data_IF_569968615259
#
_entry.id   IF_569968615259
#
_cell.length_a   1.000
_cell.length_b   1.000
_cell.length_c   1.000
_cell.angle_alpha   90.00
_cell.angle_beta   90.00
_cell.angle_gamma   90.00
#
_symmetry.space_group_name_H-M   'P 1'
#
loop_
_entity.id
_entity.type
_entity.pdbx_description
1 polymer ?
#
# COMPACT_ATOMS: atom_id res chain seq x y z
N UNK A 1 -11.67 23.67 19.38
CA UNK A 1 -12.04 22.52 18.37
C UNK A 1 -11.00 23.23 17.23
N UNK A 2 -11.02 24.53 16.53
CA UNK A 2 -10.08 24.94 15.78
C UNK A 2 -8.69 24.78 16.02
N UNK A 3 -8.06 24.67 17.63
CA UNK A 3 -6.94 23.93 18.19
C UNK A 3 -6.36 22.51 17.66
N UNK A 4 -7.28 22.09 17.70
CA UNK A 4 -7.26 20.09 17.76
C UNK A 4 -7.08 20.32 16.03
N UNK A 5 -7.69 20.92 14.90
CA UNK A 5 -7.84 20.51 13.52
C UNK A 5 -5.88 20.83 13.67
N UNK A 6 -5.83 22.56 13.88
CA UNK A 6 -3.84 22.77 13.65
C UNK A 6 -3.18 21.68 14.77
N UNK A 7 -3.42 21.30 15.58
CA UNK A 7 -2.47 20.08 16.05
C UNK A 7 -1.71 19.04 15.36
N UNK A 8 -3.30 18.30 14.20
CA UNK A 8 -3.40 17.24 13.93
C UNK A 8 -2.36 17.24 12.37
N UNK A 9 -2.53 18.96 11.73
CA UNK A 9 -2.04 18.75 10.64
C UNK A 9 -0.27 19.20 11.25
N UNK A 10 -0.06 19.69 12.25
CA UNK A 10 1.00 20.15 12.54
C UNK A 10 1.44 18.21 12.41
N UNK A 11 0.78 17.69 12.78
CA UNK A 11 1.76 15.76 13.21
C UNK A 11 1.89 15.59 11.93
N UNK A 12 0.56 15.83 10.73
CA UNK A 12 1.43 15.60 9.70
C UNK A 12 2.56 16.17 8.72
N UNK A 13 2.54 17.32 9.05
CA UNK A 13 3.59 17.98 8.28
C UNK A 13 5.09 17.16 9.34
N UNK A 14 5.12 17.17 10.26
CA UNK A 14 6.15 16.43 10.52
C UNK A 14 6.03 14.50 10.08
N UNK A 15 5.15 13.95 9.85
CA UNK A 15 5.13 12.57 9.96
C UNK A 15 5.52 12.40 8.27
N UNK A 16 5.12 13.61 7.15
CA UNK A 16 5.85 13.59 5.36
C UNK A 16 6.99 13.55 5.79
N UNK A 17 8.13 14.10 6.08
CA UNK A 17 9.48 14.17 6.03
C UNK A 17 9.92 12.69 6.42
N UNK A 18 9.45 12.50 7.63
CA UNK A 18 10.05 11.00 8.08
C UNK A 18 9.85 9.73 6.97
N UNK A 19 8.26 9.90 6.64
CA UNK A 19 7.87 8.82 5.31
C UNK A 19 8.78 8.74 4.42
N UNK A 20 8.66 10.56 3.72
CA UNK A 20 9.60 10.56 2.38
C UNK A 20 11.17 10.22 2.72
N UNK A 21 11.59 10.23 4.12
CA UNK A 21 13.20 10.18 4.41
C UNK A 21 12.97 8.51 4.08
N UNK A 22 12.45 7.84 5.07
CA UNK A 22 12.30 6.33 4.92
C UNK A 22 12.05 5.55 3.13
N UNK A 23 11.18 6.20 2.58
CA UNK A 23 10.90 6.13 1.29
C UNK A 23 12.43 6.52 0.06
N UNK A 24 12.85 7.34 0.54
CA UNK A 24 14.33 7.79 -0.02
C UNK A 24 15.19 6.43 0.42
N UNK A 25 15.34 5.93 1.32
CA UNK A 25 16.51 5.31 2.24
C UNK A 25 16.01 4.16 1.00
N UNK A 26 14.81 3.50 1.17
CA UNK A 26 14.34 2.57 0.50
C UNK A 26 14.65 2.54 -1.06
N UNK A 27 14.37 3.37 -1.36
CA UNK A 27 14.58 3.95 -3.17
C UNK A 27 16.07 3.58 -3.25
N UNK A 28 17.09 4.20 -2.88
CA UNK A 28 17.96 4.64 -3.49
C UNK A 28 19.22 3.51 -2.38
N UNK A 29 18.48 2.68 -1.60
CA UNK A 29 19.73 1.42 -1.04
C UNK A 29 19.05 0.28 -2.34
N UNK A 30 18.24 0.78 -2.94
CA UNK A 30 17.72 -0.93 -3.88
C UNK A 30 16.92 -1.63 -3.08
N UNK A 31 16.51 -2.00 -1.98
CA UNK A 31 15.35 -2.74 -1.39
C UNK A 31 14.33 -2.49 -2.12
N UNK A 32 13.90 -1.66 -2.32
CA UNK A 32 12.11 -1.78 -3.31
C UNK A 32 12.58 -3.19 -4.51
N UNK A 33 13.44 -2.63 -4.88
CA UNK A 33 13.83 -3.56 -6.44
C UNK A 33 14.48 -4.91 -5.75
N UNK A 34 14.91 -5.72 -4.63
CA UNK A 34 14.94 -6.55 -3.92
C UNK A 34 13.82 -7.13 -3.59
N UNK A 35 12.80 -6.91 -2.89
CA UNK A 35 11.57 -7.22 -2.52
C UNK A 35 10.70 -7.28 -3.88
N UNK A 36 10.72 -6.64 -4.58
CA UNK A 36 9.71 -6.59 -6.27
C UNK A 36 10.27 -7.93 -6.38
N UNK A 37 11.80 -7.90 -7.35
CA UNK A 37 12.18 -8.91 -7.89
C UNK A 37 12.40 -9.97 -7.16
N UNK A 38 12.27 -10.54 -6.10
CA UNK A 38 12.22 -11.51 -5.39
C UNK A 38 10.74 -11.89 -5.57
N UNK A 39 9.63 -11.45 -5.63
CA UNK A 39 8.38 -11.41 -5.61
C UNK A 39 8.27 -11.69 -6.82
N UNK A 40 8.95 -11.83 -7.98
CA UNK A 40 8.59 -11.56 -9.87
C UNK A 40 9.55 -13.33 -9.94
N UNK A 41 10.45 -13.39 -9.62
CA UNK A 41 11.11 -14.82 -9.67
C UNK A 41 10.43 -15.90 -9.41
N UNK A 42 9.35 -15.84 -7.93
CA UNK A 42 8.71 -16.65 -7.55
C UNK A 42 7.33 -17.31 -8.01
N UNK A 43 7.27 -16.39 -8.84
CA UNK A 43 5.68 -16.10 -9.67
C UNK A 43 5.87 -16.45 -10.96
N UNK A 44 4.16 -17.18 -11.34
CA UNK A 44 3.94 -17.42 -12.46
C UNK A 44 3.17 -16.51 -13.02
N UNK A 45 2.40 -16.73 -14.46
CA UNK A 45 1.62 -15.35 -15.07
C UNK A 45 0.09 -15.79 -14.37
N UNK A 46 -0.13 -16.98 -14.07
CA UNK A 46 -1.33 -17.02 -12.93
C UNK A 46 -1.27 -16.22 -11.41
N UNK A 47 -0.59 -16.90 -10.77
CA UNK A 47 0.58 -16.19 -9.28
C UNK A 47 0.55 -14.43 -9.67
N UNK A 48 0.89 -13.99 -10.73
CA UNK A 48 2.05 -12.56 -10.30
C UNK A 48 0.88 -11.98 -9.98
N UNK A 49 -0.25 -11.61 -10.34
CA UNK A 49 -0.90 -10.75 -9.89
C UNK A 49 -1.26 -10.67 -8.48
N UNK A 50 -1.48 -12.13 -7.61
CA UNK A 50 -1.46 -11.75 -6.34
C UNK A 50 -0.23 -12.01 -5.42
N UNK A 51 0.76 -12.19 -5.86
CA UNK A 51 2.47 -11.68 -5.57
C UNK A 51 2.61 -10.22 -5.62
N UNK A 52 2.17 -9.96 -6.59
CA UNK A 52 1.80 -8.01 -6.97
C UNK A 52 1.10 -7.60 -5.84
N UNK A 53 -0.12 -8.26 -5.46
CA UNK A 53 -0.96 -7.60 -4.58
C UNK A 53 -0.06 -7.86 -3.37
N UNK A 54 0.24 -8.45 -2.67
CA UNK A 54 1.05 -8.93 -1.38
C UNK A 54 2.37 -8.21 -0.70
N UNK A 55 3.06 -8.18 -2.35
CA UNK A 55 4.75 -7.59 -2.49
C UNK A 55 3.93 -5.34 -2.32
N UNK A 56 2.63 -5.15 -2.84
CA UNK A 56 2.43 -3.78 -3.07
C UNK A 56 1.77 -3.77 -1.51
N UNK A 57 0.89 -4.25 -0.46
CA UNK A 57 0.39 -4.35 0.49
C UNK A 57 1.66 -4.45 1.76
N UNK A 58 2.84 -5.15 1.13
CA UNK A 58 4.24 -5.05 2.13
C UNK A 58 5.03 -4.00 2.08
N UNK A 59 5.26 -3.27 1.03
CA UNK A 59 5.95 -1.77 0.49
C UNK A 59 4.77 -0.85 0.65
N UNK A 60 4.05 -0.70 0.87
CA UNK A 60 2.83 0.17 1.38
C UNK A 60 2.87 0.65 2.70
N UNK A 61 3.26 -0.09 3.61
CA UNK A 61 3.16 -0.20 5.33
C UNK A 61 4.70 1.25 5.48
N UNK A 62 5.20 0.64 4.12
CA UNK A 62 6.55 1.43 4.43
C UNK A 62 6.54 3.05 3.48
N UNK A 63 5.99 2.51 2.68
CA UNK A 63 5.75 4.21 1.54
C UNK A 63 4.25 4.30 1.44
N UNK A 64 3.29 5.02 3.03
CA UNK A 64 1.78 5.00 2.11
C UNK A 64 1.67 6.01 1.63
N UNK A 65 1.71 6.09 0.30
CA UNK A 65 1.43 6.90 -0.92
C UNK A 65 1.22 6.14 -2.28
N UNK A 66 0.46 6.47 -3.03
CA UNK A 66 0.18 4.87 -4.01
C UNK A 66 0.75 5.50 -5.07
N UNK A 67 0.85 7.32 -5.42
CA UNK A 67 1.86 7.94 -6.20
C UNK A 67 3.16 7.40 -5.90
N UNK A 68 3.71 8.18 -4.90
CA UNK A 68 5.00 7.64 -4.92
C UNK A 68 5.64 5.69 -4.82
N UNK A 69 4.35 5.20 -3.85
CA UNK A 69 4.44 3.51 -4.55
C UNK A 69 4.63 3.33 -5.93
N UNK A 70 3.82 3.63 -6.84
CA UNK A 70 3.46 3.75 -8.36
C UNK A 70 4.73 4.11 -8.99
N UNK A 71 5.65 5.27 -8.54
CA UNK A 71 6.56 5.67 -9.19
C UNK A 71 7.91 5.00 -8.96
N UNK A 72 7.86 3.87 -7.93
CA UNK A 72 9.30 2.96 -7.36
C UNK A 72 8.45 1.78 -8.08
N UNK A 73 7.74 1.16 -7.94
CA UNK A 73 7.02 -0.11 -7.61
C UNK A 73 6.86 -0.58 -9.06
N UNK A 74 5.77 0.62 -9.70
CA UNK A 74 5.13 0.40 -11.25
C UNK A 74 6.15 -0.09 -12.24
N UNK A 75 7.70 0.62 -12.15
CA UNK A 75 8.30 0.32 -13.51
C UNK A 75 8.56 -1.50 -13.50
N UNK A 76 8.92 -1.62 -11.98
CA UNK A 76 9.33 -3.05 -11.97
C UNK A 76 7.91 -3.87 -12.48
N UNK A 77 6.66 -3.75 -12.22
CA UNK A 77 5.95 -4.67 -12.19
C UNK A 77 5.55 -4.90 -13.34
N UNK A 78 5.79 -3.64 -14.29
CA UNK A 78 5.15 -3.55 -15.64
C UNK A 78 6.44 -4.07 -16.75
N UNK A 79 7.28 -4.66 -16.61
CA UNK A 79 8.58 -4.93 -16.82
C UNK A 79 8.59 -6.42 -16.75
N UNK A 80 8.35 -6.96 -15.48
CA UNK A 80 8.03 -8.42 -15.35
C UNK A 80 6.83 -8.80 -15.56
N UNK A 81 5.79 -7.72 -16.00
CA UNK A 81 4.12 -8.40 -16.32
C UNK A 81 4.26 -8.74 -17.92
N UNK A 82 5.31 -7.91 -18.38
CA UNK A 82 5.93 -8.06 -19.99
C UNK A 82 6.60 -9.56 -20.07
N UNK A 83 7.38 -9.54 -19.12
CA UNK A 83 8.63 -10.60 -19.40
C UNK A 83 7.53 -11.85 -19.36
N UNK A 84 6.39 -12.10 -18.24
CA UNK A 84 6.36 -13.19 -17.86
C UNK A 84 4.50 -13.38 -19.06
N UNK A 85 3.69 -12.36 -19.13
CA UNK A 85 3.11 -12.39 -20.31
C UNK A 85 1.67 -11.94 -19.07
N UNK A 86 1.53 -11.22 -18.36
CA UNK A 86 0.60 -11.36 -17.46
C UNK A 86 0.26 -9.80 -18.42
N UNK A 87 -1.27 -9.59 -17.98
CA UNK A 87 -1.92 -8.54 -19.00
C UNK A 87 -1.54 -7.15 -17.58
N UNK A 88 -1.32 -5.99 -18.99
CA UNK A 88 -1.16 -4.73 -17.97
C UNK A 88 -2.39 -4.36 -16.86
N UNK A 89 -3.23 -4.06 -17.00
CA UNK A 89 -4.46 -3.58 -16.68
C UNK A 89 -4.55 -4.50 -15.32
N UNK A 90 -4.29 -5.48 -15.09
CA UNK A 90 -4.51 -6.45 -13.89
C UNK A 90 -3.33 -6.31 -12.95
N UNK A 91 -2.27 -6.22 -13.73
CA UNK A 91 -0.88 -6.08 -12.48
C UNK A 91 -1.20 -4.56 -11.63
N UNK A 92 -1.58 -3.46 -12.35
CA UNK A 92 -1.83 -2.24 -12.06
C UNK A 92 -3.15 -2.83 -10.83
N UNK A 93 -4.18 -2.67 -11.18
CA UNK A 93 -5.38 -3.31 -10.47
C UNK A 93 -4.38 -3.92 -8.86
N UNK A 94 -3.75 -5.16 -9.20
CA UNK A 94 -3.34 -5.77 -8.06
C UNK A 94 -2.24 -5.20 -7.34
N UNK A 95 -1.35 -4.14 -7.89
CA UNK A 95 -0.60 -3.37 -6.80
C UNK A 95 -1.49 -1.95 -6.46
N UNK A 96 -2.83 -1.38 -6.90
CA UNK A 96 -3.74 -0.82 -6.34
C UNK A 96 -5.15 -1.13 -5.43
N UNK A 97 -5.16 -2.36 -5.18
CA UNK A 97 -5.49 -3.17 -4.22
C UNK A 97 -4.59 -3.44 -3.30
N UNK A 98 -3.57 -3.69 -3.06
CA UNK A 98 -2.31 -4.04 -2.47
C UNK A 98 -2.02 -2.90 -1.56
N UNK A 99 -2.06 -2.01 -2.21
CA UNK A 99 -2.29 -0.60 -1.59
C UNK A 99 -3.09 -0.25 -0.78
N UNK A 100 -3.92 -0.11 -1.80
CA UNK A 100 -5.70 0.02 -0.66
C UNK A 100 -5.59 -0.49 0.65
N UNK A 101 -5.72 -2.18 0.83
CA UNK A 101 -5.82 -2.98 1.99
C UNK A 101 -5.25 -2.12 3.43
N UNK A 102 -3.94 -2.09 3.04
CA UNK A 102 -2.74 -1.74 3.71
C UNK A 102 -3.00 -0.50 4.65
N UNK A 103 -3.74 0.64 3.60
CA UNK A 103 -3.91 1.70 4.05
C UNK A 103 -4.85 1.01 5.20
N UNK A 104 -6.12 0.04 4.81
CA UNK A 104 -6.66 0.18 6.60
C UNK A 104 -6.35 -0.36 8.05
N UNK A 105 -5.00 -0.68 7.60
CA UNK A 105 -4.37 -1.10 8.76
C UNK A 105 -3.37 -0.09 9.53
N UNK A 106 -3.30 1.74 8.52
CA UNK A 106 -2.78 2.93 9.12
C UNK A 106 -4.16 3.94 9.90
N UNK A 107 -3.91 3.70 11.23
CA UNK A 107 -5.10 4.61 11.44
C UNK A 107 -4.68 6.45 11.21
N UNK A 108 -2.91 6.54 10.58
CA UNK A 108 -2.92 8.06 9.96
C UNK A 108 -3.87 8.81 8.71
N UNK A 109 -4.55 7.38 8.39
CA UNK A 109 -5.57 8.35 7.08
C UNK A 109 -6.39 8.60 7.92
N UNK A 110 -7.10 7.93 9.53
CA UNK A 110 -7.99 8.57 10.16
C UNK A 110 -8.16 9.81 11.03
N UNK A 111 -6.67 10.33 10.88
CA UNK A 111 -6.56 11.20 12.09
C UNK A 111 -7.23 12.29 12.12
N UNK A 112 -7.67 12.98 11.22
CA UNK A 112 -8.68 14.16 10.96
C UNK A 112 -10.15 13.82 11.71
N UNK A 113 -10.44 12.63 11.20
CA UNK A 113 -11.98 12.05 11.82
C UNK A 113 -11.93 11.54 12.83
N UNK A 114 -10.63 10.95 13.65
CA UNK A 114 -10.42 10.75 15.35
C UNK A 114 -10.60 11.81 16.22
N UNK A 115 -10.13 13.32 15.49
CA UNK A 115 -9.96 14.84 15.90
C UNK A 115 -11.25 14.87 16.17
N UNK A 116 -12.13 15.01 14.80
CA UNK A 116 -13.57 15.83 15.12
C UNK A 116 -14.40 14.87 15.80
N UNK A 117 -14.49 13.45 15.95
CA UNK A 117 -15.15 12.14 16.46
C UNK A 117 -14.78 12.39 17.71
N UNK A 118 -13.22 12.80 18.53
CA UNK A 118 -13.39 12.33 19.71
C UNK A 118 -12.67 10.74 19.98
N UNK A 119 -12.59 9.86 18.85
CA UNK A 119 -12.81 8.83 19.25
C UNK A 119 -10.85 8.46 19.00
N UNK A 120 -10.56 7.17 19.73
CA UNK A 120 -9.25 7.04 19.78
C UNK A 120 -8.87 5.98 18.29
N UNK A 121 -8.03 5.60 17.75
CA UNK A 121 -7.30 4.57 16.78
C UNK A 121 -7.52 3.26 17.24
N UNK A 122 -7.54 3.15 18.55
CA UNK A 122 -7.94 1.70 18.83
C UNK A 122 -9.08 1.22 18.75
N UNK A 123 -10.26 2.48 18.69
CA UNK A 123 -11.62 1.96 19.01
C UNK A 123 -12.37 1.74 17.22
N UNK A 124 -11.55 2.24 16.25
CA UNK A 124 -11.51 1.32 14.90
C UNK A 124 -10.99 0.55 14.47
N UNK A 125 -9.67 0.75 14.80
CA UNK A 125 -8.59 -0.40 14.16
C UNK A 125 -8.96 -1.98 13.78
N UNK A 126 -10.11 -2.77 14.74
CA UNK A 126 -10.57 -3.40 14.57
C UNK A 126 -11.35 -4.13 13.68
N UNK A 127 -12.13 -2.73 13.37
CA UNK A 127 -12.92 -3.07 11.92
C UNK A 127 -12.35 -2.75 10.69
N UNK A 128 -11.33 -1.70 11.04
CA UNK A 128 -10.74 -1.35 9.19
C UNK A 128 -10.18 -2.91 9.35
N UNK A 129 -9.13 -3.61 10.15
CA UNK A 129 -8.60 -4.85 10.22
C UNK A 129 -9.83 -5.81 9.61
N UNK A 130 -11.13 -6.04 9.87
CA UNK A 130 -11.39 -7.10 9.83
C UNK A 130 -12.07 -7.01 7.95
N UNK A 131 -12.48 -5.59 8.22
CA UNK A 131 -12.63 -5.35 6.65
C UNK A 131 -11.29 -5.40 6.01
N UNK A 132 -10.00 -5.05 6.10
CA UNK A 132 -9.22 -5.33 5.26
C UNK A 132 -9.13 -7.02 5.32
N UNK A 133 -9.22 -8.09 6.02
CA UNK A 133 -9.28 -9.42 5.75
C UNK A 133 -10.06 -9.42 4.66
N UNK A 134 -11.50 -9.19 4.85
CA UNK A 134 -12.54 -9.19 3.88
C UNK A 134 -12.27 -9.29 2.28
N UNK A 135 -11.76 -7.86 2.32
CA UNK A 135 -11.05 -7.08 1.22
C UNK A 135 -10.45 -7.73 0.68
N UNK A 136 -9.41 -8.36 1.51
CA UNK A 136 -8.20 -9.22 0.92
C UNK A 136 -8.44 -10.37 0.43
N UNK A 137 -9.49 -11.18 1.08
CA UNK A 137 -10.15 -12.37 0.36
C UNK A 137 -11.05 -12.26 -1.18
N UNK A 138 -11.83 -11.09 -0.67
CA UNK A 138 -12.52 -10.91 -2.42
C UNK A 138 -11.45 -10.33 -3.72
N UNK A 139 -10.46 -9.48 -3.28
CA UNK A 139 -9.67 -8.89 -4.32
C UNK A 139 -8.85 -9.92 -4.88
N UNK A 140 -8.17 -11.10 -3.86
CA UNK A 140 -7.60 -12.07 -4.31
C UNK A 140 -8.69 -12.94 -5.14
N UNK A 141 -9.89 -13.22 -4.96
CA UNK A 141 -10.59 -13.80 -5.65
C UNK A 141 -10.83 -13.40 -7.40
N UNK A 142 -11.25 -11.93 -6.91
CA UNK A 142 -11.33 -11.29 -7.79
C UNK A 142 -9.98 -11.13 -9.69
N UNK A 143 -8.86 -11.04 -8.71
CA UNK A 143 -7.48 -11.24 -8.95
C UNK A 143 -7.45 -12.65 -10.05
N UNK A 144 -8.09 -13.58 -9.76
CA UNK A 144 -7.66 -15.27 -9.82
C UNK A 144 -8.76 -15.34 -11.11
N UNK A 145 -9.70 -14.35 -11.07
CA UNK A 145 -10.82 -14.89 -12.28
C UNK A 145 -10.94 -14.33 -13.02
N UNK A 146 -10.59 -12.54 -12.86
CA UNK A 146 -10.09 -11.96 -13.89
C UNK A 146 -8.64 -11.32 -14.26
#
# INVERSE_FOLDING_TARGET
RLSLVGSEMCIRDRQFPLYAGIMGIMKYSGLIDVFAGFFVQISNEFTFPLFTLISAGIVNVFVPSGGGQWAVQGPIIIDAAQQIGVALPKCVMALTYGDQLTNMMQPFWALPLLGITGLKAKDILPYSLFLMLIGFVIFSFMLMIF
#
